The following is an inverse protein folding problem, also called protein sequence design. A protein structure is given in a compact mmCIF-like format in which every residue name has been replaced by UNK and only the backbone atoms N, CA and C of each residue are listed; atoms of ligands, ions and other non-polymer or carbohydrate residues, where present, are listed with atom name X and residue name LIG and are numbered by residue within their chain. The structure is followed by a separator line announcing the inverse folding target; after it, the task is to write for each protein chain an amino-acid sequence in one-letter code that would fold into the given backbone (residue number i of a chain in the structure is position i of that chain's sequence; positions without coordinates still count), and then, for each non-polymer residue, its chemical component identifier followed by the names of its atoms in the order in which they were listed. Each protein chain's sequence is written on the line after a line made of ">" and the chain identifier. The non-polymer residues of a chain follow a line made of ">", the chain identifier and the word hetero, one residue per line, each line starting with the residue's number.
data_IF_589343663638
#
_entry.id   IF_589343663638
#
_cell.length_a   1.000
_cell.length_b   1.000
_cell.length_c   1.000
_cell.angle_alpha   90.00
_cell.angle_beta   90.00
_cell.angle_gamma   90.00
#
_symmetry.space_group_name_H-M   'P 1'
#
loop_
_entity.id
_entity.type
_entity.pdbx_description
1 polymer ?
#
# COMPACT_ATOMS: atom_id res chain seq x y z
N UNK A 1 12.59 -20.77 13.86
CA UNK A 1 12.87 -19.75 13.15
C UNK A 1 13.45 -18.55 13.96
N UNK A 2 14.68 -17.98 13.71
CA UNK A 2 15.41 -16.93 14.40
C UNK A 2 14.65 -15.93 14.67
N UNK A 3 14.90 -14.91 15.43
CA UNK A 3 14.91 -14.17 15.92
C UNK A 3 14.96 -12.76 14.77
N UNK A 4 14.45 -12.82 13.79
CA UNK A 4 14.88 -11.86 12.79
C UNK A 4 14.84 -10.24 12.90
N UNK A 5 14.53 -10.42 14.06
CA UNK A 5 14.36 -8.57 14.73
C UNK A 5 15.22 -8.53 15.40
N UNK A 6 15.91 -9.53 15.82
CA UNK A 6 17.21 -9.14 17.05
C UNK A 6 18.44 -8.52 16.49
N UNK A 7 18.82 -8.56 14.76
CA UNK A 7 19.43 -7.46 14.80
C UNK A 7 18.91 -6.70 13.13
N UNK A 8 18.82 -5.31 13.23
CA UNK A 8 18.26 -4.67 12.09
C UNK A 8 19.02 -5.11 11.03
N UNK A 9 19.91 -5.63 10.48
CA UNK A 9 20.93 -6.15 9.44
C UNK A 9 21.79 -7.13 9.41
N UNK A 10 21.07 -8.16 8.60
CA UNK A 10 21.58 -9.46 8.87
C UNK A 10 22.84 -9.46 7.77
N UNK A 11 23.19 -8.71 6.47
CA UNK A 11 24.04 -8.72 5.35
C UNK A 11 23.91 -9.91 4.73
N UNK A 12 22.83 -10.76 4.46
CA UNK A 12 22.16 -11.74 4.04
C UNK A 12 21.48 -11.29 2.49
N UNK A 13 21.50 -10.15 2.16
CA UNK A 13 21.26 -9.01 0.73
C UNK A 13 22.24 -8.80 0.05
N UNK A 14 23.73 -8.72 0.20
CA UNK A 14 24.67 -7.87 -0.16
C UNK A 14 25.38 -8.23 -1.59
N UNK A 15 25.07 -9.58 -1.82
CA UNK A 15 24.86 -10.06 -2.88
C UNK A 15 23.64 -9.73 -3.75
N UNK A 16 22.88 -8.62 -3.73
CA UNK A 16 21.81 -8.05 -4.30
C UNK A 16 20.79 -8.66 -4.58
N UNK A 17 20.74 -10.04 -3.47
CA UNK A 17 19.11 -11.23 -3.50
C UNK A 17 18.30 -10.45 -2.06
N UNK A 18 17.53 -11.13 -2.16
CA UNK A 18 16.21 -10.75 -1.34
C UNK A 18 15.71 -12.30 -0.65
N UNK A 19 15.09 -12.25 -0.07
CA UNK A 19 14.16 -13.66 0.55
C UNK A 19 12.79 -13.05 0.21
N UNK A 20 11.79 -14.16 0.07
CA UNK A 20 10.55 -13.98 -0.11
C UNK A 20 9.88 -14.42 1.37
N UNK A 21 8.58 -14.38 1.43
CA UNK A 21 8.25 -14.36 2.46
C UNK A 21 7.82 -16.78 2.43
N UNK A 22 8.44 -17.10 1.56
CA UNK A 22 8.00 -18.37 1.44
C UNK A 22 9.24 -18.99 1.38
N UNK A 23 10.14 -18.47 1.72
CA UNK A 23 11.98 -18.83 1.53
C UNK A 23 12.66 -18.60 0.80
N UNK A 24 11.66 -18.81 -0.63
CA UNK A 24 12.86 -18.21 -1.61
C UNK A 24 13.70 -17.04 -1.96
N UNK A 25 14.32 -17.49 -2.39
CA UNK A 25 15.11 -15.82 -2.84
C UNK A 25 15.29 -15.38 -4.31
N UNK A 26 15.06 -14.03 -4.75
CA UNK A 26 15.12 -13.36 -6.66
C UNK A 26 15.90 -12.14 -5.84
N UNK A 27 16.18 -11.75 -6.95
CA UNK A 27 16.87 -10.56 -8.04
C UNK A 27 16.39 -9.48 -6.28
N UNK A 28 17.10 -8.22 -6.04
CA UNK A 28 16.20 -7.26 -5.07
C UNK A 28 15.20 -6.41 -6.35
N UNK A 29 15.73 -6.28 -7.59
CA UNK A 29 15.02 -5.33 -8.59
C UNK A 29 13.64 -6.44 -9.09
N UNK A 30 13.52 -7.47 -8.63
CA UNK A 30 12.23 -8.13 -8.99
C UNK A 30 11.05 -7.51 -9.00
N UNK A 31 9.92 -7.75 -9.85
CA UNK A 31 8.86 -7.58 -10.12
C UNK A 31 7.66 -7.20 -8.65
N UNK A 32 8.25 -8.49 -8.15
CA UNK A 32 7.41 -8.20 -6.85
C UNK A 32 7.87 -8.17 -6.06
N UNK A 33 9.50 -7.59 -5.57
CA UNK A 33 9.99 -7.09 -4.72
C UNK A 33 9.86 -5.18 -4.74
N UNK A 34 9.87 -5.00 -6.09
CA UNK A 34 9.21 -3.86 -6.61
C UNK A 34 7.65 -3.66 -5.89
N UNK A 35 7.01 -4.43 -6.24
CA UNK A 35 5.74 -4.73 -5.45
C UNK A 35 5.48 -3.72 -4.35
N UNK A 36 5.66 -4.87 -3.85
CA UNK A 36 5.58 -5.09 -2.16
C UNK A 36 5.88 -3.59 -2.16
N UNK A 37 7.37 -3.27 -2.32
CA UNK A 37 7.76 -2.10 -1.77
C UNK A 37 7.17 -1.02 -1.99
N UNK A 38 6.79 -0.62 -3.32
CA UNK A 38 5.69 0.45 -3.80
C UNK A 38 4.27 0.36 -2.09
N UNK A 39 3.93 -0.76 -2.17
CA UNK A 39 2.75 -1.02 -1.37
C UNK A 39 3.47 -0.04 -0.04
N UNK A 40 4.75 -0.95 0.60
CA UNK A 40 5.19 -0.45 2.32
C UNK A 40 5.47 1.24 1.83
N UNK A 41 6.10 1.84 1.02
CA UNK A 41 5.76 2.87 0.68
C UNK A 41 4.64 4.03 0.74
N UNK A 42 3.42 3.25 -0.11
CA UNK A 42 2.47 3.68 0.06
C UNK A 42 1.63 3.84 1.44
N UNK A 43 1.97 2.60 2.58
CA UNK A 43 1.74 2.89 3.97
C UNK A 43 2.40 3.66 4.58
N UNK A 44 3.57 4.21 4.41
CA UNK A 44 4.70 4.85 5.21
C UNK A 44 4.07 6.52 4.72
N UNK A 45 3.41 7.06 3.34
CA UNK A 45 3.05 7.72 3.35
C UNK A 45 1.80 8.35 3.43
N UNK A 46 0.77 7.41 4.16
CA UNK A 46 -0.24 7.53 5.12
C UNK A 46 -0.19 7.65 6.49
N UNK A 47 1.02 6.74 6.40
CA UNK A 47 1.62 7.48 8.02
C UNK A 47 2.03 8.43 8.14
N UNK A 48 2.30 9.64 7.21
CA UNK A 48 2.93 10.90 7.48
C UNK A 48 1.60 11.80 7.58
N UNK A 49 0.40 11.30 6.57
CA UNK A 49 -0.81 11.69 6.94
C UNK A 49 -1.55 11.54 7.93
N UNK A 50 -1.44 10.56 8.87
CA UNK A 50 -2.16 10.01 10.44
C UNK A 50 -1.01 10.88 10.89
N UNK A 51 0.19 11.26 10.87
CA UNK A 51 1.07 12.31 11.78
C UNK A 51 0.34 14.31 11.95
N UNK A 52 -0.47 14.26 10.59
CA UNK A 52 -0.52 15.61 10.90
C UNK A 52 -1.81 16.04 12.13
N UNK A 53 -1.91 16.61 13.02
CA UNK A 53 -2.28 17.31 14.25
C UNK A 53 -3.98 17.68 13.37
N UNK A 54 -4.81 16.97 14.46
CA UNK A 54 -6.38 17.78 13.73
C UNK A 54 -7.04 16.80 12.63
N UNK A 55 -6.45 16.12 11.90
CA UNK A 55 -7.18 14.86 10.84
C UNK A 55 -8.66 14.57 11.82
N UNK A 56 -9.46 14.96 10.78
CA UNK A 56 -10.94 14.35 11.43
C UNK A 56 -10.89 13.08 11.69
N UNK A 57 -11.82 12.70 13.23
CA UNK A 57 -11.55 11.16 13.52
C UNK A 57 -11.88 10.31 12.50
N UNK A 58 -13.36 10.40 11.79
CA UNK A 58 -13.69 9.47 10.61
C UNK A 58 -12.42 9.08 9.51
N UNK A 59 -11.58 10.08 9.18
CA UNK A 59 -10.71 10.20 7.80
C UNK A 59 -9.33 9.30 8.83
N UNK A 60 -9.47 9.52 9.83
CA UNK A 60 -8.48 9.13 10.84
C UNK A 60 -8.51 7.30 11.10
N UNK A 61 -9.88 7.00 11.29
CA UNK A 61 -9.89 5.69 11.57
C UNK A 61 -10.11 4.49 10.01
N UNK A 62 -10.50 5.54 9.16
CA UNK A 62 -10.59 4.61 7.80
C UNK A 62 -8.97 4.47 7.70
N UNK A 63 -7.97 5.41 7.60
CA UNK A 63 -6.54 5.60 7.03
C UNK A 63 -6.11 4.35 8.39
N UNK A 64 -5.99 4.15 9.55
CA UNK A 64 -5.48 3.62 10.08
C UNK A 64 -5.90 1.96 9.27
N UNK A 65 -7.21 1.25 9.01
CA UNK A 65 -7.86 0.46 8.57
C UNK A 65 -7.07 -0.17 7.29
N UNK A 66 -7.08 1.09 6.65
CA UNK A 66 -6.59 0.93 5.02
C UNK A 66 -4.73 0.75 5.15
N UNK A 67 -4.09 1.87 6.38
CA UNK A 67 -2.44 0.54 6.65
C UNK A 67 -2.48 -0.85 7.46
N UNK A 68 -3.85 -1.17 7.54
CA UNK A 68 -3.61 -2.87 8.08
C UNK A 68 -4.07 -3.47 6.61
N UNK A 69 -4.70 -3.31 6.09
CA UNK A 69 -4.92 -3.52 5.05
C UNK A 69 -3.90 -3.67 3.99
N UNK A 70 -2.93 -2.19 3.99
CA UNK A 70 -1.90 -2.27 2.88
C UNK A 70 -0.91 -3.26 3.40
N UNK A 71 -0.73 -3.81 5.11
CA UNK A 71 0.30 -4.02 5.53
C UNK A 71 -0.01 -5.84 5.55
N UNK A 72 -1.50 -6.15 5.43
CA UNK A 72 -2.13 -7.55 4.90
C UNK A 72 -1.37 -7.85 3.30
N UNK A 73 -1.90 -6.81 2.15
CA UNK A 73 -1.90 -6.74 0.87
C UNK A 73 -0.03 -6.69 0.63
N UNK A 74 0.68 -6.29 1.02
CA UNK A 74 1.95 -6.67 1.18
C UNK A 74 2.57 -7.93 1.40
N UNK A 75 2.34 -8.65 2.63
CA UNK A 75 2.02 -10.13 2.94
C UNK A 75 1.85 -10.96 2.20
N UNK A 76 0.70 -10.69 1.14
CA UNK A 76 -0.27 -11.66 0.09
C UNK A 76 0.93 -11.06 -1.07
N UNK A 77 1.29 -10.28 -1.39
CA UNK A 77 2.76 -9.76 -2.39
C UNK A 77 3.90 -10.77 -2.23
N UNK A 78 4.37 -10.78 -0.85
CA UNK A 78 5.43 -11.55 -0.34
C UNK A 78 5.39 -12.83 -0.43
N UNK A 79 4.36 -13.38 -0.11
CA UNK A 79 4.14 -14.91 -0.16
C UNK A 79 3.55 -15.38 -1.28
N UNK A 80 4.23 -16.03 -2.40
CA UNK A 80 3.59 -16.40 -3.70
C UNK A 80 2.42 -17.51 -2.92
N UNK A 81 1.17 -17.41 -3.63
CA UNK A 81 -0.12 -18.02 -3.52
C UNK A 81 -0.68 -18.21 -1.87
N UNK A 82 0.04 -17.16 -0.99
CA UNK A 82 -1.21 -16.39 -0.40
C UNK A 82 -2.04 -15.40 -0.36
N UNK A 83 -3.18 -15.52 0.21
CA UNK A 83 -4.49 -14.66 -0.29
C UNK A 83 -4.88 -14.05 1.16
N UNK A 84 -5.14 -12.77 1.38
CA UNK A 84 -4.99 -12.07 2.28
C UNK A 84 -6.45 -10.84 2.03
N UNK A 85 -5.92 -10.59 0.93
CA UNK A 85 -6.73 -9.74 0.07
C UNK A 85 -8.11 -10.15 -0.36
N UNK A 86 -9.49 -9.86 -0.05
CA UNK A 86 -10.48 -10.28 -0.94
C UNK A 86 -11.63 -8.89 -1.04
N UNK A 87 -12.89 -9.53 -2.32
CA UNK A 87 -13.64 -8.46 -2.42
C UNK A 87 -14.22 -7.64 -1.38
N UNK A 88 -14.27 -7.89 -0.20
CA UNK A 88 -15.23 -7.26 0.88
C UNK A 88 -14.20 -5.99 1.06
N UNK A 89 -13.11 -6.25 1.00
CA UNK A 89 -11.94 -4.71 1.37
C UNK A 89 -11.95 -3.71 0.29
N UNK A 90 -12.50 -4.37 -0.83
CA UNK A 90 -12.73 -3.49 -2.01
C UNK A 90 -14.08 -2.81 -1.80
N UNK A 91 -15.37 -3.46 -1.35
CA UNK A 91 -16.36 -2.82 -1.18
C UNK A 91 -16.35 -2.26 0.11
N UNK A 92 -15.50 -2.03 0.80
CA UNK A 92 -15.42 -1.14 2.39
C UNK A 92 -15.09 -0.11 1.89
N UNK A 93 -13.77 -0.12 1.24
CA UNK A 93 -13.07 1.39 0.05
C UNK A 93 -13.84 2.13 -0.19
N UNK A 94 -14.73 1.40 -1.31
CA UNK A 94 -16.02 2.19 -2.35
C UNK A 94 -17.30 2.43 -1.37
N UNK A 95 -17.42 2.03 -0.61
CA UNK A 95 -18.49 2.52 0.40
C UNK A 95 -18.20 3.80 1.45
N UNK A 96 -16.87 3.75 2.14
CA UNK A 96 -16.17 4.88 2.81
C UNK A 96 -15.95 6.15 1.57
N UNK A 97 -15.66 5.55 0.47
CA UNK A 97 -15.44 6.78 -0.71
C UNK A 97 -17.04 7.63 -1.23
N UNK A 98 -17.52 6.68 -1.06
CA UNK A 98 -18.99 7.42 -1.58
C UNK A 98 -19.48 7.85 -0.26
N UNK A 99 -19.41 7.57 0.99
CA UNK A 99 -20.32 8.13 2.16
C UNK A 99 -19.36 9.55 2.27
N UNK A 100 -18.12 9.65 1.77
CA UNK A 100 -16.73 10.91 1.86
C UNK A 100 -17.67 12.40 1.04
N UNK A 101 -18.00 11.21 -0.63
CA UNK A 101 -18.28 12.31 -1.65
C UNK A 101 -19.69 12.46 -1.80
N UNK A 102 -20.67 12.33 -1.03
CA UNK A 102 -21.74 12.86 -0.60
C UNK A 102 -22.10 14.00 0.00
N UNK A 103 -20.52 14.26 0.82
CA UNK A 103 -20.81 15.24 1.71
C UNK A 103 -20.08 16.63 0.98
N UNK A 104 -19.55 16.03 0.06
CA UNK A 104 -18.81 17.07 -1.03
C UNK A 104 -19.28 17.84 -2.11
N UNK A 105 -19.23 18.58 -2.91
CA UNK A 105 -20.06 19.52 -4.17
C UNK A 105 -19.02 18.70 -5.15
N UNK A 106 -19.67 18.43 -6.38
CA UNK A 106 -19.24 17.89 -7.02
C UNK A 106 -18.03 19.13 -7.71
N UNK A 107 -16.80 17.91 -8.23
CA UNK A 107 -15.54 18.44 -8.45
C UNK A 107 -16.14 18.78 -10.11
N UNK A 108 -15.64 19.99 -11.17
CA UNK A 108 -15.51 20.50 -12.22
C UNK A 108 -14.48 20.05 -13.02
N UNK A 109 -13.70 20.47 -12.46
CA UNK A 109 -11.98 20.36 -12.84
C UNK A 109 -10.88 19.73 -11.94
N UNK A 110 -9.82 19.27 -12.35
CA UNK A 110 -8.56 19.19 -11.76
C UNK A 110 -8.24 20.39 -11.09
N UNK A 111 -7.65 19.73 -9.74
CA UNK A 111 -6.76 20.48 -8.93
C UNK A 111 -6.10 20.22 -8.99
N UNK A 112 -5.24 21.45 -8.11
CA UNK A 112 -3.78 21.32 -7.65
C UNK A 112 -3.72 20.61 -6.60
N UNK A 113 -2.47 19.73 -6.20
CA UNK A 113 -2.30 18.61 -5.32
C UNK A 113 -1.60 19.78 -4.44
N UNK A 114 -2.54 19.94 -3.63
CA UNK A 114 -2.11 20.97 -2.14
C UNK A 114 -3.05 21.26 -1.56
N UNK A 115 -3.22 22.26 -0.94
CA UNK A 115 -4.35 22.92 0.32
C UNK A 115 -3.72 22.75 1.77
N UNK A 116 -4.00 22.41 2.98
CA UNK A 116 -3.36 22.29 4.40
C UNK A 116 -2.55 21.24 3.89
N UNK A 117 -1.70 21.14 5.01
CA UNK A 117 -0.49 20.23 5.49
C UNK A 117 -1.07 19.06 4.86
N UNK A 118 -2.31 18.32 6.14
CA UNK A 118 -2.76 16.85 6.07
C UNK A 118 -3.39 16.76 4.06
N UNK A 119 -3.93 17.67 3.59
CA UNK A 119 -4.16 17.44 1.94
C UNK A 119 -3.37 17.31 1.33
N UNK A 120 -2.11 18.00 1.41
CA UNK A 120 -0.88 17.49 0.81
C UNK A 120 -0.79 16.34 0.77
N UNK A 121 -0.40 16.05 1.96
CA UNK A 121 0.10 14.54 2.57
C UNK A 121 -0.95 13.75 1.48
N UNK A 122 -2.17 13.69 1.78
CA UNK A 122 -3.42 12.71 1.28
C UNK A 122 -2.78 13.13 -0.21
N UNK A 123 -2.34 13.76 -1.19
CA UNK A 123 -2.02 13.99 -2.34
C UNK A 123 -1.09 13.15 -2.52
N UNK A 124 -0.24 13.42 -2.09
CA UNK A 124 1.44 12.34 -2.02
C UNK A 124 1.12 10.88 -1.83
N UNK A 125 0.35 11.07 -0.99
CA UNK A 125 0.14 9.23 -0.36
C UNK A 125 -0.70 8.75 -1.87
N UNK A 126 -1.81 9.55 -2.32
CA UNK A 126 -2.64 9.07 -3.43
C UNK A 126 -1.68 8.77 -5.00
N UNK A 127 -0.78 9.78 -4.69
CA UNK A 127 0.37 9.38 -6.21
C UNK A 127 1.24 8.51 -6.00
N UNK A 128 1.58 8.06 -4.55
CA UNK A 128 2.26 6.90 -4.75
C UNK A 128 1.64 5.63 -4.44
N UNK A 129 0.33 5.74 -4.08
CA UNK A 129 -1.19 4.39 -4.31
C UNK A 129 -0.99 4.31 -6.04
N UNK A 130 -1.08 5.06 -6.63
CA UNK A 130 -1.34 5.15 -8.27
C UNK A 130 0.05 4.49 -8.51
N UNK A 131 0.92 4.70 -8.14
CA UNK A 131 2.37 4.16 -8.68
C UNK A 131 2.43 2.33 -7.83
N UNK A 132 2.07 1.95 -6.53
CA UNK A 132 2.11 0.88 -6.32
C UNK A 132 1.09 0.02 -7.21
N UNK A 133 -0.22 0.80 -7.14
CA UNK A 133 -1.22 0.06 -8.20
C UNK A 133 -0.28 -0.24 -9.39
N UNK A 134 0.00 0.32 -10.30
CA UNK A 134 1.11 0.24 -11.44
C UNK A 134 1.90 -0.37 -11.38
N UNK A 135 2.46 -1.17 -10.32
CA UNK A 135 4.12 -2.29 -9.97
C UNK A 135 2.94 -3.55 -9.30
N UNK A 136 1.75 -3.61 -9.12
CA UNK A 136 1.02 -5.12 -8.82
C UNK A 136 1.13 -5.06 -10.68
N UNK A 137 0.45 -4.48 -11.06
CA UNK A 137 0.40 -5.04 -13.02
C UNK A 137 0.97 -5.45 -13.36
N UNK A 138 2.27 -4.45 -13.41
CA UNK A 138 3.63 -4.62 -13.50
C UNK A 138 3.92 -6.61 -13.01
N UNK A 139 3.67 -6.69 -12.08
CA UNK A 139 3.75 -7.88 -11.59
C UNK A 139 2.85 -8.88 -11.91
N UNK A 140 1.61 -8.61 -12.00
CA UNK A 140 0.50 -9.78 -12.44
C UNK A 140 0.57 -9.97 -14.23
N UNK A 141 1.46 -8.91 -14.97
CA UNK A 141 2.13 -10.04 -16.53
C UNK A 141 2.83 -10.52 -16.65
N UNK A 142 3.80 -10.82 -15.46
CA UNK A 142 4.91 -11.84 -15.15
C UNK A 142 4.56 -12.91 -14.27
N UNK A 143 4.10 -13.09 -13.53
CA UNK A 143 3.75 -14.08 -12.13
C UNK A 143 1.92 -13.75 -12.00
N UNK A 144 1.28 -15.07 -11.37
CA UNK A 144 -0.06 -15.10 -10.94
C UNK A 144 0.14 -14.21 -9.70
N UNK A 145 -0.91 -13.07 -9.85
CA UNK A 145 -1.45 -12.37 -8.79
C UNK A 145 -3.19 -12.31 -8.51
N UNK A 146 -3.50 -12.68 -7.70
CA UNK A 146 -5.03 -11.97 -7.52
C UNK A 146 -5.76 -11.24 -7.75
N UNK A 147 -6.91 -11.22 -8.34
CA UNK A 147 -7.68 -10.31 -8.86
C UNK A 147 -7.78 -9.06 -7.91
N UNK A 148 -8.21 -8.93 -6.68
CA UNK A 148 -8.70 -8.14 -5.73
C UNK A 148 -7.30 -7.31 -5.70
N UNK A 149 -5.74 -7.14 -5.53
CA UNK A 149 -5.08 -6.55 -5.35
C UNK A 149 -4.93 -5.78 -6.70
N UNK A 150 -5.59 -6.01 -7.60
CA UNK A 150 -5.24 -5.28 -8.85
C UNK A 150 -6.86 -4.47 -8.87
N UNK A 151 -7.31 -4.06 -8.14
CA UNK A 151 -8.67 -3.32 -8.12
C UNK A 151 -8.58 -2.05 -7.32
#
# INVERSE_FOLDING_TARGET
>A
MGNRLSKIYTRTGDDGTTGLGDGSRVPKDDPRVEAYGCVDECNSAIGVVLAVPGLPADVRDLLLNVQHELFDLGGELCIPGHRAIEARHVVALETWLDAFNERLPPLKEFILPGGGTAAAACHLARAICRRAERRCWTLARAQTVAPEPLQ
#
